data_IF_354510144916
#
_entry.id   IF_354510144916
#
_cell.length_a   1.000
_cell.length_b   1.000
_cell.length_c   1.000
_cell.angle_alpha   90.00
_cell.angle_beta   90.00
_cell.angle_gamma   90.00
#
_symmetry.space_group_name_H-M   'P 1'
#
loop_
_entity.id
_entity.type
_entity.pdbx_description
1 polymer ?
#
# COMPACT_ATOMS: atom_id res chain seq x y z
N UNK A 1 7.77 -10.70 5.39
CA UNK A 1 7.47 -10.76 3.76
C UNK A 1 8.14 -12.31 2.96
N UNK A 2 6.49 -12.72 3.11
CA UNK A 2 6.88 -14.69 2.91
C UNK A 2 5.65 -15.05 1.72
N UNK A 3 6.49 -15.51 0.86
CA UNK A 3 5.68 -15.92 -0.45
C UNK A 3 4.93 -16.90 -0.45
N UNK A 4 3.68 -16.82 -1.33
CA UNK A 4 2.74 -17.84 -1.56
C UNK A 4 1.86 -17.38 -2.67
N UNK A 5 1.50 -18.49 -2.67
CA UNK A 5 0.24 -18.73 -4.49
C UNK A 5 -0.91 -19.23 -4.15
N UNK A 6 -1.21 -18.87 -4.92
CA UNK A 6 -3.07 -19.04 -4.77
C UNK A 6 -3.50 -20.65 -4.87
N UNK A 7 -2.68 -21.84 -5.29
CA UNK A 7 -2.94 -22.97 -5.18
C UNK A 7 -2.28 -23.23 -4.23
N UNK A 8 -1.31 -23.05 -3.43
CA UNK A 8 -0.58 -23.75 -2.48
C UNK A 8 -0.29 -22.74 -0.99
N UNK A 9 -2.01 -22.16 -0.84
CA UNK A 9 -2.34 -21.49 0.62
C UNK A 9 -1.43 -22.23 1.57
N UNK A 10 -0.92 -21.47 2.70
CA UNK A 10 -0.64 -21.76 3.77
C UNK A 10 -1.72 -20.71 4.79
N UNK A 11 -3.01 -21.75 5.48
CA UNK A 11 -3.81 -20.79 6.37
C UNK A 11 -3.58 -19.84 7.24
N UNK A 12 -2.29 -20.10 7.84
CA UNK A 12 -1.22 -19.40 9.16
C UNK A 12 -0.90 -18.40 9.18
N UNK A 13 -0.36 -18.24 7.22
CA UNK A 13 0.34 -17.17 6.55
C UNK A 13 -1.00 -16.29 6.49
N UNK A 14 -1.77 -17.03 5.56
CA UNK A 14 -3.03 -15.85 4.96
C UNK A 14 -3.89 -14.87 6.56
N UNK A 15 -3.77 -15.99 7.81
CA UNK A 15 -4.43 -15.37 9.04
C UNK A 15 -3.09 -14.25 9.20
N UNK A 16 -2.03 -14.45 9.46
CA UNK A 16 -1.18 -13.22 10.10
C UNK A 16 -1.06 -12.05 9.08
N UNK A 17 -1.20 -12.37 7.79
CA UNK A 17 -1.39 -11.12 6.81
C UNK A 17 -2.61 -10.50 7.05
N UNK A 18 -3.56 -10.37 7.07
CA UNK A 18 -5.60 -10.25 7.64
C UNK A 18 -5.00 -9.85 9.04
N UNK A 19 -4.62 -10.20 9.78
CA UNK A 19 -4.36 -9.81 11.09
C UNK A 19 -3.57 -8.53 11.07
N UNK A 20 -2.80 -8.44 10.58
CA UNK A 20 -1.42 -7.26 10.74
C UNK A 20 -2.15 -6.36 9.70
N UNK A 21 -2.11 -6.61 8.53
CA UNK A 21 -2.46 -5.65 7.11
C UNK A 21 -3.91 -5.30 7.28
N UNK A 22 -4.71 -5.89 7.46
CA UNK A 22 -6.03 -5.57 7.76
C UNK A 22 -6.86 -5.00 9.09
N UNK A 23 -6.93 -6.49 9.74
CA UNK A 23 -8.06 -6.05 11.09
C UNK A 23 -6.76 -5.02 12.13
N UNK A 24 -5.70 -5.20 12.26
CA UNK A 24 -5.29 -4.43 13.01
C UNK A 24 -5.71 -2.85 12.98
N UNK A 25 -5.16 -2.54 11.11
CA UNK A 25 -5.86 -1.30 11.00
C UNK A 25 -7.22 -0.80 11.17
N UNK A 26 -7.42 -1.40 11.09
CA UNK A 26 -9.67 -1.28 10.71
C UNK A 26 -10.02 -1.11 12.60
N UNK A 27 -9.10 -2.00 13.43
CA UNK A 27 -9.36 -1.24 14.77
C UNK A 27 -8.77 -0.36 15.57
N UNK A 28 -7.50 0.27 14.88
CA UNK A 28 -7.30 1.28 15.31
C UNK A 28 -7.98 2.38 14.76
N UNK A 29 -8.14 2.10 13.98
CA UNK A 29 -9.10 3.38 13.42
C UNK A 29 -10.27 2.93 13.88
N UNK A 30 -11.46 2.25 14.59
CA UNK A 30 -12.42 2.62 14.93
C UNK A 30 -12.40 2.76 16.87
N UNK A 31 -10.81 2.57 16.97
CA UNK A 31 -10.51 3.41 18.56
C UNK A 31 -10.13 4.61 18.46
N UNK A 32 -9.58 5.01 17.15
CA UNK A 32 -9.30 6.56 16.95
C UNK A 32 -10.92 7.24 16.91
N UNK A 33 -11.68 6.79 16.00
CA UNK A 33 -13.29 7.24 16.17
C UNK A 33 -14.05 7.49 17.22
N UNK A 34 -13.84 6.31 18.22
CA UNK A 34 -14.08 6.54 19.55
C UNK A 34 -13.56 7.51 21.25
N UNK A 35 -12.25 7.75 20.40
CA UNK A 35 -11.44 9.05 21.06
C UNK A 35 -10.78 9.96 20.46
N UNK A 36 -11.62 10.53 19.76
CA UNK A 36 -11.34 12.15 18.78
C UNK A 36 -11.20 12.89 20.46
N UNK A 37 -10.53 13.92 19.92
CA UNK A 37 -10.11 15.32 20.99
C UNK A 37 -11.96 15.79 20.70
N UNK A 38 -12.14 16.27 22.34
CA UNK A 38 -13.10 16.90 22.58
C UNK A 38 -13.45 18.57 21.58
N UNK A 39 -14.26 18.87 21.00
CA UNK A 39 -14.16 19.87 20.18
C UNK A 39 -13.27 19.68 18.91
N UNK A 40 -12.72 18.63 18.69
CA UNK A 40 -12.50 18.50 17.09
C UNK A 40 -13.51 19.12 15.73
N UNK A 41 -13.17 20.04 15.11
CA UNK A 41 -13.99 20.26 14.05
C UNK A 41 -14.18 19.46 13.23
N UNK A 42 -15.48 18.99 12.28
CA UNK A 42 -15.36 18.13 10.87
C UNK A 42 -13.39 18.27 9.60
N UNK A 43 -13.61 17.15 10.19
CA UNK A 43 -12.46 16.63 9.26
C UNK A 43 -10.95 16.93 9.77
N UNK A 44 -11.27 17.72 10.86
CA UNK A 44 -9.53 18.11 11.18
C UNK A 44 -8.39 16.72 12.10
N UNK A 45 -9.16 15.91 12.02
CA UNK A 45 -8.53 14.62 11.99
C UNK A 45 -8.44 13.43 10.77
N UNK A 46 -7.50 12.81 10.75
CA UNK A 46 -7.42 12.02 9.57
C UNK A 46 -6.78 10.55 9.90
N UNK A 47 -7.38 9.49 9.44
CA UNK A 47 -6.46 8.20 8.56
C UNK A 47 -6.09 8.09 7.61
N UNK A 48 -4.29 7.52 7.61
CA UNK A 48 -3.74 7.60 6.64
C UNK A 48 -2.96 6.16 6.85
N UNK A 49 -3.98 5.09 5.50
CA UNK A 49 -3.70 3.80 5.59
C UNK A 49 -2.13 3.90 4.11
N UNK A 50 -1.67 2.86 4.59
CA UNK A 50 0.04 2.83 4.03
C UNK A 50 -0.59 1.35 3.73
N UNK A 51 -0.97 1.91 2.30
CA UNK A 51 -0.85 0.62 1.12
C UNK A 51 0.25 -0.02 0.64
N UNK A 52 -0.02 -0.08 -0.85
CA UNK A 52 0.89 -0.38 -1.92
C UNK A 52 0.77 -0.72 -3.11
N UNK A 53 1.21 -0.20 -4.10
CA UNK A 53 0.67 -0.24 -5.30
C UNK A 53 0.29 -1.20 -6.02
N UNK A 54 1.07 -2.42 -5.83
CA UNK A 54 0.31 -3.94 -6.00
C UNK A 54 -0.41 -3.81 -5.68
N UNK A 55 -1.57 -2.90 -5.60
CA UNK A 55 -3.19 -2.76 -5.75
C UNK A 55 -4.03 -2.43 -6.52
N UNK A 56 -2.87 -1.66 -7.61
CA UNK A 56 -3.77 -1.44 -8.80
C UNK A 56 -3.16 -2.34 -10.34
N UNK A 57 -1.94 -3.32 -9.23
CA UNK A 57 -0.75 -4.02 -10.44
C UNK A 57 -0.66 -4.76 -9.95
N UNK A 58 -2.12 -6.28 -10.52
CA UNK A 58 -1.90 -7.24 -9.69
C UNK A 58 -1.02 -8.35 -10.72
N UNK A 59 -0.14 -9.40 -10.01
CA UNK A 59 0.08 -10.02 -9.99
C UNK A 59 -0.03 -11.25 -9.47
N UNK A 60 0.36 -12.33 -9.59
CA UNK A 60 0.04 -13.70 -8.22
C UNK A 60 1.30 -13.60 -7.28
N UNK A 61 2.10 -13.44 -7.56
CA UNK A 61 3.21 -13.79 -6.60
C UNK A 61 2.88 -12.49 -5.21
N UNK A 62 3.00 -12.98 -3.81
CA UNK A 62 2.30 -12.59 -2.43
C UNK A 62 1.38 -12.30 -2.12
N UNK A 63 0.51 -13.86 -2.70
CA UNK A 63 -1.41 -14.07 -2.48
C UNK A 63 -1.58 -13.17 -1.70
N UNK A 64 -1.84 -13.93 -0.39
CA UNK A 64 -1.80 -13.32 1.17
C UNK A 64 -1.93 -12.16 1.40
N UNK A 65 -0.77 -11.40 0.99
CA UNK A 65 -0.21 -10.01 1.25
C UNK A 65 -0.95 -9.16 0.36
N UNK A 66 -1.16 -9.37 -0.94
CA UNK A 66 -1.56 -8.76 -1.88
C UNK A 66 -3.49 -8.70 -1.58
N UNK A 67 -4.07 -9.70 -1.48
CA UNK A 67 -5.30 -9.97 -0.88
C UNK A 67 -5.88 -9.04 0.49
N UNK A 68 -5.09 -9.23 1.64
CA UNK A 68 -4.50 -8.50 2.59
C UNK A 68 -4.76 -6.99 2.05
N UNK A 69 -3.72 -6.09 1.36
CA UNK A 69 -3.68 -5.00 1.29
C UNK A 69 -5.07 -4.67 0.35
N UNK A 70 -5.10 -5.27 -0.23
CA UNK A 70 -7.13 -5.15 -1.95
C UNK A 70 -8.08 -4.63 -0.78
N UNK A 71 -8.27 -5.97 0.56
CA UNK A 71 -9.11 -5.83 1.80
C UNK A 71 -8.94 -4.02 2.25
N UNK A 72 -7.59 -3.79 2.62
CA UNK A 72 -7.16 -2.51 3.43
C UNK A 72 -7.93 -1.45 2.35
N UNK A 73 -7.25 -1.63 0.90
CA UNK A 73 -7.58 -0.22 0.14
C UNK A 73 -9.00 -0.28 0.09
N UNK A 74 -10.35 -1.45 -0.29
CA UNK A 74 -11.38 -1.12 -0.74
C UNK A 74 -12.18 -1.05 0.42
N UNK A 75 -11.22 -0.87 2.02
CA UNK A 75 -11.93 0.01 3.26
C UNK A 75 -11.63 0.72 3.45
N UNK A 76 -11.00 1.82 2.47
CA UNK A 76 -10.73 3.45 2.39
C UNK A 76 -12.10 4.45 2.76
N UNK A 77 -12.53 3.99 1.45
CA UNK A 77 -13.55 4.51 0.69
C UNK A 77 -14.83 4.47 1.57
N UNK A 78 -15.37 3.17 2.85
CA UNK A 78 -16.07 2.42 3.29
C UNK A 78 -15.92 3.40 4.83
N UNK A 79 -14.49 3.48 5.22
CA UNK A 79 -14.54 4.14 6.70
C UNK A 79 -14.77 5.39 6.02
N UNK A 80 -14.05 6.36 5.00
CA UNK A 80 -14.41 7.52 4.79
C UNK A 80 -15.83 7.94 4.93
N UNK A 81 -16.51 6.88 4.12
CA UNK A 81 -18.41 7.13 4.30
C UNK A 81 -18.84 6.93 5.68
N UNK A 82 -18.32 6.07 6.55
CA UNK A 82 -18.82 5.75 7.84
C UNK A 82 -18.27 6.82 8.93
N UNK A 83 -16.87 6.97 9.20
CA UNK A 83 -16.45 8.12 9.92
C UNK A 83 -16.70 9.55 9.64
N UNK A 84 -17.14 9.78 8.61
CA UNK A 84 -16.92 11.67 8.49
C UNK A 84 -18.66 11.78 9.32
N UNK A 85 -18.68 13.10 9.47
CA UNK A 85 -17.97 14.06 9.05
C UNK A 85 -16.44 14.72 9.83
N UNK A 86 -16.53 13.69 11.06
CA UNK A 86 -15.21 13.64 12.38
C UNK A 86 -14.03 13.53 11.78
N UNK A 87 -13.79 12.08 11.00
CA UNK A 87 -12.48 11.55 10.38
C UNK A 87 -12.67 11.94 8.85
N UNK A 88 -11.52 12.06 8.43
CA UNK A 88 -11.29 11.66 6.99
C UNK A 88 -10.44 10.72 7.52
N UNK A 89 -10.42 9.71 6.14
CA UNK A 89 -9.61 8.56 5.59
C UNK A 89 -9.09 8.25 4.06
N UNK A 90 -7.91 8.20 4.15
CA UNK A 90 -7.07 8.13 3.06
C UNK A 90 -5.71 7.24 2.70
N UNK A 91 -6.13 6.79 1.61
CA UNK A 91 -4.97 5.77 1.32
C UNK A 91 -3.55 5.94 0.48
N UNK A 92 -2.39 6.03 1.29
CA UNK A 92 -0.94 6.16 0.14
C UNK A 92 -0.85 4.82 0.22
N UNK A 93 0.00 4.32 -1.64
CA UNK A 93 0.15 3.45 -2.14
C UNK A 93 1.65 3.62 -2.68
N UNK A 94 2.51 3.25 -1.92
CA UNK A 94 3.90 3.34 -2.42
C UNK A 94 4.33 2.60 -3.03
N UNK A 95 5.42 2.52 -4.27
CA UNK A 95 5.93 1.32 -4.70
C UNK A 95 6.87 1.30 -4.50
N UNK A 96 8.07 0.37 -4.88
CA UNK A 96 9.18 -0.38 -4.48
C UNK A 96 10.14 0.85 -4.02
N UNK A 97 10.51 0.94 -2.63
CA UNK A 97 11.41 1.94 -1.60
C UNK A 97 12.47 1.22 -0.82
N UNK A 98 12.53 0.35 -0.43
CA UNK A 98 13.11 -0.64 0.40
C UNK A 98 13.43 -1.75 -0.32
N UNK A 99 14.21 -2.68 0.25
CA UNK A 99 14.89 -3.86 0.31
C UNK A 99 13.97 -5.18 1.25
N UNK A 100 13.35 -5.61 0.59
CA UNK A 100 12.58 -6.92 0.85
C UNK A 100 12.52 -8.28 1.01
N UNK A 101 12.64 -8.75 2.32
CA UNK A 101 12.72 -10.72 1.61
C UNK A 101 13.85 -11.00 1.43
N UNK A 102 14.05 -11.85 0.47
CA UNK A 102 15.35 -11.99 -0.01
C UNK A 102 15.88 -11.56 -1.19
N UNK A 103 15.17 -10.22 -1.36
CA UNK A 103 15.88 -9.16 -2.51
C UNK A 103 17.27 -8.90 -1.90
N UNK A 104 18.06 -8.90 -3.48
CA UNK A 104 19.46 -8.32 -2.94
C UNK A 104 19.65 -7.04 -3.30
N UNK A 105 20.53 -6.15 -2.93
CA UNK A 105 20.84 -4.97 -3.47
C UNK A 105 20.87 -4.49 -5.08
N UNK A 106 21.60 -5.55 -5.55
CA UNK A 106 21.65 -5.18 -6.96
C UNK A 106 20.17 -5.57 -7.56
N UNK A 107 19.69 -6.34 -7.62
CA UNK A 107 18.10 -6.42 -8.04
C UNK A 107 17.29 -5.49 -7.49
N UNK A 108 16.96 -4.89 -6.24
CA UNK A 108 16.96 -3.52 -5.78
C UNK A 108 17.21 -2.78 -6.23
N UNK A 109 18.43 -2.51 -6.92
CA UNK A 109 18.32 -1.24 -7.26
C UNK A 109 18.65 -1.39 -8.98
N UNK A 110 18.08 -2.90 -9.64
CA UNK A 110 17.41 -2.57 -11.29
C UNK A 110 16.08 -2.31 -10.55
N UNK A 111 15.00 -3.07 -9.99
CA UNK A 111 13.88 -3.32 -10.04
C UNK A 111 13.16 -1.91 -9.27
N UNK A 112 13.76 -1.32 -8.57
CA UNK A 112 13.34 0.34 -8.43
C UNK A 112 13.14 1.06 -9.60
N UNK A 113 13.71 0.65 -10.51
CA UNK A 113 13.72 1.79 -11.84
C UNK A 113 12.56 1.19 -13.24
N UNK A 114 12.23 -0.50 -12.42
CA UNK A 114 10.88 -0.49 -13.51
C UNK A 114 9.26 0.16 -12.71
N UNK A 115 9.80 1.44 -13.22
CA UNK A 115 8.75 2.33 -13.60
C UNK A 115 8.41 3.32 -14.84
N UNK A 116 7.63 4.34 -15.00
CA UNK A 116 7.31 5.28 -16.01
C UNK A 116 8.24 6.20 -15.90
N UNK A 117 8.90 7.04 -15.08
CA UNK A 117 9.96 7.82 -14.74
C UNK A 117 11.05 6.86 -14.55
N UNK A 118 11.16 5.96 -14.27
CA UNK A 118 12.67 5.00 -14.59
C UNK A 118 13.85 5.69 -13.70
N UNK A 119 13.22 5.70 -12.70
CA UNK A 119 14.14 6.69 -10.91
C UNK A 119 13.70 5.53 -9.70
N UNK A 120 14.23 5.44 -8.58
CA UNK A 120 13.77 4.95 -7.52
C UNK A 120 13.45 5.58 -7.37
N UNK A 121 12.35 5.25 -6.17
CA UNK A 121 11.15 5.93 -5.23
C UNK A 121 11.62 6.48 -3.84
N UNK A 122 11.82 7.68 -3.67
CA UNK A 122 12.34 8.64 -2.90
C UNK A 122 11.42 8.26 -1.35
N UNK A 123 11.87 7.58 -0.69
CA UNK A 123 10.50 7.83 0.38
C UNK A 123 10.24 8.55 1.14
N UNK A 124 10.97 9.78 1.21
CA UNK A 124 10.51 11.28 1.92
C UNK A 124 9.65 12.23 0.97
N UNK A 125 9.31 11.69 -0.37
CA UNK A 125 8.19 11.97 -1.46
C UNK A 125 6.94 11.01 -0.52
N UNK A 126 7.22 9.99 -0.41
CA UNK A 126 5.98 9.01 0.21
C UNK A 126 5.26 10.24 1.84
N UNK A 127 6.37 10.28 2.67
CA UNK A 127 6.08 10.83 3.64
C UNK A 127 5.51 12.54 3.26
N UNK A 128 5.83 12.81 2.60
CA UNK A 128 5.65 14.38 1.98
C UNK A 128 3.97 13.95 1.94
N UNK A 129 3.74 13.42 1.03
CA UNK A 129 2.51 12.91 0.57
C UNK A 129 1.62 12.52 1.54
N UNK A 130 1.94 11.66 2.67
CA UNK A 130 1.11 11.80 3.72
C UNK A 130 0.82 12.72 4.81
N UNK A 131 2.02 14.18 4.65
CA UNK A 131 1.74 14.72 5.16
C UNK A 131 0.51 15.70 4.57
N UNK A 132 1.13 16.44 3.41
CA UNK A 132 0.49 16.78 1.91
C UNK A 132 -1.88 16.06 3.02
N UNK A 133 -1.72 14.99 2.48
CA UNK A 133 -2.88 14.52 3.34
C UNK A 133 -3.46 14.56 4.73
N UNK A 134 -2.93 14.41 5.40
CA UNK A 134 -3.29 15.00 7.11
C UNK A 134 -3.62 16.33 7.04
N UNK A 135 -2.28 17.49 6.11
CA UNK A 135 -3.22 18.77 6.05
C UNK A 135 -3.78 18.92 5.57
N UNK A 136 -4.31 18.72 4.50
CA UNK A 136 -5.35 19.02 3.48
C UNK A 136 -6.54 18.66 3.59
N UNK A 137 -7.82 19.18 4.23
CA UNK A 137 -9.18 18.85 4.95
C UNK A 137 -10.16 19.06 3.78
N UNK A 138 -9.98 18.55 2.39
CA UNK A 138 -10.79 18.57 1.19
C UNK A 138 -10.46 17.46 0.24
N UNK A 139 -9.81 15.88 1.27
CA UNK A 139 -9.49 14.79 0.61
C UNK A 139 -9.76 14.03 1.80
N UNK A 140 -10.59 12.72 1.52
CA UNK A 140 -10.85 11.92 2.01
C UNK A 140 -11.43 10.96 0.80
N UNK A 141 -11.57 9.55 1.61
CA UNK A 141 -12.17 8.47 0.58
C UNK A 141 -11.34 8.56 -0.75
N UNK A 142 -9.81 8.51 -1.13
CA UNK A 142 -8.85 8.57 -2.04
C UNK A 142 -7.76 8.01 -1.86
N UNK A 143 -7.42 6.68 -2.45
CA UNK A 143 -5.95 6.47 -2.35
C UNK A 143 -4.74 6.84 -3.54
N UNK A 144 -3.83 7.77 -3.10
CA UNK A 144 -2.90 8.08 -3.71
C UNK A 144 -1.67 7.56 -4.14
N UNK A 145 -1.42 7.27 -5.62
CA UNK A 145 0.13 6.61 -5.51
C UNK A 145 1.01 7.04 -5.76
N UNK A 146 2.35 6.91 -4.84
CA UNK A 146 3.32 7.43 -4.95
C UNK A 146 3.93 6.70 -5.42
N UNK A 147 4.63 6.07 -6.76
CA UNK A 147 5.28 4.92 -7.19
C UNK A 147 5.70 5.61 -8.39
N UNK A 148 6.31 6.50 -8.69
CA UNK A 148 6.90 6.80 -9.81
C UNK A 148 5.86 6.19 -11.12
N UNK A 149 4.63 5.54 -11.33
CA UNK A 149 4.12 5.38 -12.40
C UNK A 149 4.55 3.81 -12.64
N UNK A 150 4.77 3.08 -11.36
CA UNK A 150 5.39 1.67 -11.23
C UNK A 150 3.85 0.68 -11.46
N UNK A 151 2.86 0.99 -10.65
CA UNK A 151 1.55 0.25 -11.47
C UNK A 151 0.98 0.33 -12.64
N UNK A 152 2.01 1.23 -13.58
CA UNK A 152 0.93 1.73 -14.71
C UNK A 152 1.88 0.60 -15.36
N UNK A 153 3.47 -0.28 -15.46
CA UNK A 153 3.62 -1.25 -15.88
C UNK A 153 3.63 -2.36 -15.49
N UNK A 154 2.75 -2.79 -16.49
CA UNK A 154 2.06 -4.20 -16.80
C UNK A 154 3.03 -5.51 -16.11
N UNK A 155 3.04 -6.36 -15.05
CA UNK A 155 4.17 -7.45 -15.10
C UNK A 155 3.46 -8.35 -14.32
N UNK A 156 3.97 -9.37 -14.82
CA UNK A 156 3.08 -11.31 -14.85
C UNK A 156 3.72 -11.93 -13.63
N UNK A 157 4.53 -10.90 -13.15
CA UNK A 157 5.41 -11.74 -11.18
C UNK A 157 5.83 -10.38 -11.05
N UNK A 158 6.31 -10.35 -9.63
CA UNK A 158 6.29 -9.42 -8.88
C UNK A 158 7.82 -8.84 -9.00
N UNK A 159 8.01 -7.28 -8.82
CA UNK A 159 9.09 -6.68 -9.45
C UNK A 159 10.27 -7.11 -9.23
N UNK A 160 10.65 -7.80 -8.25
CA UNK A 160 11.59 -8.24 -7.80
C UNK A 160 12.15 -10.23 -9.10
N UNK A 161 11.26 -10.35 -8.78
CA UNK A 161 10.89 -11.57 -10.27
C UNK A 161 11.32 -10.94 -11.78
N UNK A 162 10.49 -10.24 -12.06
CA UNK A 162 10.07 -9.39 -13.44
C UNK A 162 11.53 -9.26 -14.34
N UNK A 163 12.54 -9.05 -13.51
CA UNK A 163 13.75 -8.83 -14.45
C UNK A 163 14.54 -10.37 -14.29
N UNK A 164 15.00 -11.03 -15.79
CA UNK A 164 15.72 -11.60 -15.76
C UNK A 164 17.59 -11.00 -15.50
N UNK A 165 18.27 -12.14 -15.08
CA UNK A 165 19.51 -12.23 -14.32
C UNK A 165 19.97 -10.70 -15.27
N UNK A 166 20.04 -10.60 -16.43
CA UNK A 166 20.65 -9.58 -17.30
C UNK A 166 19.89 -8.73 -17.60
N UNK A 167 19.12 -8.02 -16.42
CA UNK A 167 18.04 -6.39 -16.62
C UNK A 167 16.96 -6.46 -18.17
N UNK A 168 16.88 -7.63 -18.40
CA UNK A 168 15.57 -7.38 -19.68
C UNK A 168 14.23 -7.87 -18.82
N UNK A 169 13.07 -7.48 -18.89
CA UNK A 169 11.63 -7.56 -18.36
C UNK A 169 11.70 -9.38 -19.09
N UNK A 170 11.38 -10.41 -18.12
CA UNK A 170 10.70 -11.28 -18.74
C UNK A 170 9.36 -11.34 -19.49
N UNK A 171 9.16 -11.71 -20.28
CA UNK A 171 8.07 -12.00 -21.55
C UNK A 171 7.08 -12.60 -21.31
#
# INVERSE_FOLDING_TARGET
FEEDAADALDPDLVRRQLEVNLLAPLSLSALMAQRLPVGAAPGDCSILHVLDQKVFNLNPDYFSYTVSKLALERSVALQAQALAPLLRVCGVAPGLMFVSGAQTQDNFARSGRVNLLQTPIDPQRVAQTVLFLAENPCITGSTLCVDNGQHLVPLTRDVMYALADNGTPAT
#
